data_IF_903525331307
#
_entry.id   IF_903525331307
#
_cell.length_a   1.000
_cell.length_b   1.000
_cell.length_c   1.000
_cell.angle_alpha   90.00
_cell.angle_beta   90.00
_cell.angle_gamma   90.00
#
_symmetry.space_group_name_H-M   'P 1'
#
loop_
_entity.id
_entity.type
_entity.pdbx_description
1 polymer ?
#
# COMPACT_ATOMS: atom_id res chain seq x y z
N UNK A 1 -0.63 27.22 -1.32
CA UNK A 1 -0.79 26.47 -2.71
C UNK A 1 -1.15 25.21 -2.43
N UNK A 2 -2.44 24.75 -2.96
CA UNK A 2 -2.95 23.60 -3.40
C UNK A 2 -2.29 23.07 -4.36
N UNK A 3 -1.46 21.58 -4.02
CA UNK A 3 -0.32 20.72 -4.80
C UNK A 3 -1.31 20.20 -5.89
N UNK A 4 -1.87 20.20 -6.78
CA UNK A 4 -2.91 19.58 -8.08
C UNK A 4 -1.96 18.18 -8.36
N UNK A 5 -2.25 17.19 -7.91
CA UNK A 5 -1.98 16.09 -8.26
C UNK A 5 -2.15 15.21 -9.64
N UNK A 6 -1.62 14.92 -10.47
CA UNK A 6 -1.69 14.84 -11.79
C UNK A 6 -1.12 13.32 -12.37
N UNK A 7 -1.22 12.28 -11.59
CA UNK A 7 -0.69 10.88 -11.71
C UNK A 7 -0.80 10.36 -13.29
N UNK A 8 -1.24 10.91 -13.90
CA UNK A 8 -1.28 10.27 -15.50
C UNK A 8 -1.28 11.42 -16.40
N UNK A 9 -0.58 12.75 -15.56
CA UNK A 9 -0.67 13.92 -16.13
C UNK A 9 -2.07 14.05 -17.12
N UNK A 10 -2.22 15.34 -17.91
CA UNK A 10 -3.33 15.55 -18.57
C UNK A 10 -2.87 16.69 -19.74
N UNK A 11 -3.96 16.68 -20.47
CA UNK A 11 -3.88 17.32 -21.84
C UNK A 11 -3.57 16.22 -22.98
N UNK A 12 -3.00 16.58 -24.10
CA UNK A 12 -3.18 16.08 -25.17
C UNK A 12 -2.32 14.66 -25.19
N UNK A 13 -0.79 15.19 -24.18
CA UNK A 13 -0.29 13.64 -24.54
C UNK A 13 -0.57 13.30 -23.25
N UNK A 14 -1.40 13.06 -22.10
CA UNK A 14 -1.53 12.48 -20.85
C UNK A 14 -1.75 11.03 -21.13
N UNK A 15 -1.30 9.73 -20.19
CA UNK A 15 -1.02 8.91 -20.43
C UNK A 15 -2.47 8.16 -21.20
N UNK A 16 -2.11 7.61 -22.24
CA UNK A 16 -2.67 6.49 -23.08
C UNK A 16 -3.55 5.05 -22.20
N UNK A 17 -2.50 4.81 -21.28
CA UNK A 17 -3.15 3.43 -20.79
C UNK A 17 -3.93 4.36 -19.16
N UNK A 18 -3.96 5.25 -18.87
CA UNK A 18 -5.00 5.40 -18.11
C UNK A 18 -6.01 5.21 -17.21
N UNK A 19 -6.73 4.46 -18.75
CA UNK A 19 -7.87 3.86 -17.84
C UNK A 19 -7.88 2.22 -17.71
N UNK A 20 -6.53 1.62 -18.58
CA UNK A 20 -5.82 0.00 -18.58
C UNK A 20 -5.34 0.48 -16.60
N UNK A 21 -4.58 1.06 -16.65
CA UNK A 21 -4.03 1.49 -14.87
C UNK A 21 -4.59 1.01 -14.40
N UNK A 22 -5.56 2.13 -14.24
CA UNK A 22 -6.97 1.98 -13.58
C UNK A 22 -7.92 0.93 -13.45
N UNK A 23 -7.79 0.19 -14.31
CA UNK A 23 -8.81 -1.58 -14.29
C UNK A 23 -8.00 -2.25 -13.59
N UNK A 24 -6.57 -2.46 -14.13
CA UNK A 24 -5.62 -3.14 -13.66
C UNK A 24 -5.30 -3.00 -11.72
N UNK A 25 -5.32 -1.88 -11.05
CA UNK A 25 -5.01 -1.64 -9.93
C UNK A 25 -6.22 -1.51 -9.29
N UNK A 26 -7.24 -1.50 -9.80
CA UNK A 26 -8.84 -2.04 -8.82
C UNK A 26 -9.09 -3.47 -8.93
N UNK A 27 -8.29 -4.23 -10.35
CA UNK A 27 -8.76 -5.63 -10.62
C UNK A 27 -7.64 -6.40 -9.30
N UNK A 28 -6.76 -5.75 -9.27
CA UNK A 28 -5.51 -6.23 -8.37
C UNK A 28 -6.06 -6.41 -7.07
N UNK A 29 -6.58 -4.90 -6.29
CA UNK A 29 -6.79 -4.59 -5.36
C UNK A 29 -8.12 -5.65 -4.78
N UNK A 30 -9.03 -5.79 -5.80
CA UNK A 30 -10.48 -6.93 -5.64
C UNK A 30 -10.32 -8.50 -5.49
N UNK A 31 -8.99 -8.50 -6.09
CA UNK A 31 -8.35 -10.16 -6.40
C UNK A 31 -7.86 -10.41 -4.71
N UNK A 32 -6.71 -9.63 -4.57
CA UNK A 32 -6.15 -9.11 -3.43
C UNK A 32 -7.01 -9.80 -2.25
N UNK A 33 -7.69 -8.68 -1.87
CA UNK A 33 -8.72 -8.33 -0.76
C UNK A 33 -10.06 -9.63 -0.83
N UNK A 34 -10.36 -9.52 -1.32
CA UNK A 34 -11.64 -11.03 -2.01
C UNK A 34 -11.02 -12.34 -1.65
N UNK A 35 -9.45 -12.40 -1.57
CA UNK A 35 -9.31 -13.96 -1.74
C UNK A 35 -8.07 -13.99 0.13
N UNK A 36 -7.52 -13.17 0.15
CA UNK A 36 -6.33 -12.96 0.81
C UNK A 36 -7.13 -12.22 2.59
N UNK A 37 -6.54 -11.92 3.68
CA UNK A 37 -6.71 -11.62 4.96
C UNK A 37 -4.91 -10.76 4.98
N UNK A 38 -5.38 -9.67 4.71
CA UNK A 38 -4.19 -8.85 4.55
C UNK A 38 -3.72 -8.55 6.34
N UNK A 39 -2.45 -8.93 6.51
CA UNK A 39 -1.78 -8.05 8.02
C UNK A 39 -0.74 -7.56 7.54
N UNK A 40 -0.35 -6.42 8.59
CA UNK A 40 1.00 -5.45 8.64
C UNK A 40 2.09 -6.71 9.22
N UNK A 41 3.20 -6.75 8.76
CA UNK A 41 4.45 -7.03 9.88
C UNK A 41 4.91 -6.38 10.64
N UNK A 42 5.31 -7.41 11.80
CA UNK A 42 5.75 -6.60 13.12
C UNK A 42 6.09 -5.78 13.22
N UNK A 43 7.39 -5.67 12.29
CA UNK A 43 8.14 -4.54 12.19
C UNK A 43 7.90 -3.16 11.85
N UNK A 44 6.32 -2.58 11.56
CA UNK A 44 5.93 -1.72 11.27
C UNK A 44 5.05 -1.11 12.60
N UNK A 45 4.80 -1.84 13.95
CA UNK A 45 4.45 -1.63 14.70
C UNK A 45 5.50 -1.00 16.01
N UNK A 46 5.20 0.14 16.55
CA UNK A 46 6.13 0.23 17.52
C UNK A 46 4.97 0.66 18.83
N UNK A 47 5.46 -0.03 19.95
CA UNK A 47 4.64 0.31 21.51
C UNK A 47 5.36 2.18 21.85
N UNK A 48 3.65 2.69 22.00
CA UNK A 48 3.75 4.03 22.57
C UNK A 48 3.92 3.49 23.84
N UNK A 49 4.38 4.68 24.53
CA UNK A 49 4.42 4.42 25.96
C UNK A 49 3.32 4.52 27.29
N UNK A 50 2.03 4.23 26.45
CA UNK A 50 0.98 4.09 26.83
C UNK A 50 0.40 2.39 26.95
N UNK A 51 1.27 1.97 26.43
CA UNK A 51 1.40 0.52 26.58
C UNK A 51 0.06 -0.14 25.07
N UNK A 52 0.05 1.03 24.43
CA UNK A 52 -1.30 0.50 23.19
C UNK A 52 0.00 0.52 21.80
N UNK A 53 -0.28 -0.55 21.28
CA UNK A 53 0.70 -0.98 19.89
C UNK A 53 -0.05 0.18 18.79
N UNK A 54 1.25 0.87 18.28
CA UNK A 54 0.84 1.86 17.48
C UNK A 54 1.64 1.70 15.99
N UNK A 55 0.94 2.28 14.81
CA UNK A 55 1.60 2.02 13.66
C UNK A 55 2.82 2.90 13.83
N UNK A 56 4.29 2.64 13.32
CA UNK A 56 5.61 3.20 13.45
C UNK A 56 5.02 4.73 12.73
N UNK A 57 4.99 5.76 12.77
CA UNK A 57 5.32 7.05 12.65
C UNK A 57 6.11 7.21 11.49
N UNK A 58 5.76 7.22 9.85
CA UNK A 58 7.05 7.27 8.83
C UNK A 58 6.97 8.99 8.54
N UNK A 59 8.15 9.39 9.54
CA UNK A 59 8.94 9.96 9.92
C UNK A 59 9.28 10.78 8.12
N UNK A 60 8.93 12.00 7.94
CA UNK A 60 8.77 12.78 6.81
C UNK A 60 10.17 12.93 6.37
N UNK A 61 11.50 12.79 6.93
CA UNK A 61 12.55 12.50 6.85
C UNK A 61 13.59 11.63 6.68
N UNK A 62 12.20 10.16 6.57
CA UNK A 62 13.22 9.27 5.90
C UNK A 62 13.29 9.13 4.93
N UNK A 63 15.03 9.22 4.12
CA UNK A 63 15.79 9.22 2.90
C UNK A 63 14.97 8.14 1.98
N UNK A 64 15.03 7.81 0.84
CA UNK A 64 14.07 7.61 0.12
C UNK A 64 13.68 6.23 -0.18
N UNK A 65 14.10 5.59 0.65
CA UNK A 65 13.80 3.66 0.79
C UNK A 65 12.57 3.43 1.30
N UNK A 66 11.43 3.59 -0.12
CA UNK A 66 10.41 3.62 0.65
C UNK A 66 10.27 1.48 0.79
N UNK A 67 11.22 0.69 0.48
CA UNK A 67 11.29 -0.15 0.97
C UNK A 67 12.51 -0.57 1.58
N UNK A 68 12.21 -1.06 3.13
CA UNK A 68 12.95 -1.40 3.88
C UNK A 68 13.80 -2.27 3.93
N UNK A 69 14.82 -2.67 3.39
CA UNK A 69 16.43 -3.81 3.06
C UNK A 69 15.97 -4.61 3.97
N UNK A 70 14.57 -5.20 4.32
CA UNK A 70 14.37 -6.37 5.46
C UNK A 70 14.19 -7.43 4.57
N UNK A 71 14.58 -8.51 5.12
CA UNK A 71 14.31 -10.40 4.18
C UNK A 71 12.76 -10.74 4.36
N UNK A 72 11.91 -9.76 5.01
CA UNK A 72 10.79 -10.18 5.87
C UNK A 72 9.32 -9.50 4.77
N UNK A 73 8.28 -10.34 4.10
CA UNK A 73 7.35 -9.62 4.02
C UNK A 73 6.94 -8.69 4.25
N UNK A 74 6.26 -7.02 4.07
CA UNK A 74 5.79 -6.39 5.06
C UNK A 74 4.14 -6.24 5.04
N UNK A 75 3.50 -7.16 4.08
CA UNK A 75 2.57 -7.46 4.07
C UNK A 75 1.99 -8.89 3.98
N UNK A 76 1.52 -9.92 5.21
CA UNK A 76 1.72 -10.78 5.31
C UNK A 76 -0.15 -11.37 4.71
N UNK A 77 -0.47 -12.08 3.50
CA UNK A 77 -1.16 -12.72 3.53
C UNK A 77 -1.41 -14.09 3.58
N UNK A 78 -3.04 -13.94 4.09
CA UNK A 78 -3.49 -15.17 4.77
C UNK A 78 -4.56 -15.61 3.98
N UNK A 79 -4.71 -16.86 2.81
CA UNK A 79 -5.67 -17.10 2.11
C UNK A 79 -7.14 -17.13 2.72
N UNK A 80 -8.13 -16.48 2.62
CA UNK A 80 -9.53 -16.62 2.99
C UNK A 80 -10.07 -17.97 2.56
N UNK A 81 -9.79 -19.10 2.98
CA UNK A 81 -10.91 -20.32 2.97
C UNK A 81 -12.14 -20.05 2.61
N UNK A 82 -12.87 -20.63 1.02
CA UNK A 82 -14.06 -20.29 0.51
C UNK A 82 -14.65 -20.88 1.01
N UNK A 83 -15.88 -20.86 2.18
CA UNK A 83 -16.76 -21.70 2.71
C UNK A 83 -17.70 -21.67 0.90
N UNK A 84 -17.34 -23.19 0.31
CA UNK A 84 -18.30 -23.80 -0.84
C UNK A 84 -19.33 -23.65 0.02
#
# INVERSE_FOLDING_TARGET
>A
MQKSFWPFGSGPRMCIGMHLAWAEMRLVAANVFSTYKTRLGEQYYTEKADGRRALRELDENINRDLLSEAPIDPIIFERVERMT
#
